data_IF_838765805355
#
_entry.id   IF_838765805355
#
_cell.length_a   1.000
_cell.length_b   1.000
_cell.length_c   1.000
_cell.angle_alpha   90.00
_cell.angle_beta   90.00
_cell.angle_gamma   90.00
#
_symmetry.space_group_name_H-M   'P 1'
#
loop_
_entity.id
_entity.type
_entity.pdbx_description
1 polymer ?
#
# COMPACT_ATOMS: atom_id res chain seq x y z
N UNK A 1 9.66 0.38 9.66
CA UNK A 1 8.63 1.87 10.77
C UNK A 1 7.90 0.74 11.43
N UNK A 2 7.56 1.23 12.53
CA UNK A 2 6.43 0.50 13.33
C UNK A 2 6.47 -0.86 13.31
N UNK A 3 6.98 -2.05 13.32
CA UNK A 3 6.69 -4.09 12.91
C UNK A 3 6.75 -3.48 14.55
N UNK A 4 5.59 -5.21 14.38
CA UNK A 4 5.14 -5.53 15.80
C UNK A 4 3.53 -4.46 16.36
N UNK A 5 3.35 -3.60 15.99
CA UNK A 5 2.48 -2.88 16.46
C UNK A 5 1.09 -3.00 15.50
N UNK A 6 0.26 -2.23 15.76
CA UNK A 6 -1.39 -2.86 15.25
C UNK A 6 -1.24 -1.70 14.06
N UNK A 7 -2.26 -2.59 12.95
CA UNK A 7 -1.93 -1.71 11.97
C UNK A 7 -2.80 -0.29 11.36
N UNK A 8 -3.47 -0.16 12.77
CA UNK A 8 -4.71 1.64 12.49
C UNK A 8 -3.22 2.14 13.80
N UNK A 9 -3.00 2.08 14.70
CA UNK A 9 -1.79 2.76 15.55
C UNK A 9 -0.79 3.59 14.51
N UNK A 10 -0.31 2.42 13.82
CA UNK A 10 0.75 2.24 13.08
C UNK A 10 0.76 3.35 11.94
N UNK A 11 -0.60 3.39 11.04
CA UNK A 11 -1.04 4.52 10.62
C UNK A 11 -1.39 5.63 10.86
N UNK A 12 -1.86 5.45 12.22
CA UNK A 12 -2.33 6.95 12.79
C UNK A 12 -0.75 7.78 13.30
N UNK A 13 -0.09 7.35 13.27
CA UNK A 13 0.91 7.36 14.14
C UNK A 13 2.57 7.81 13.00
N UNK A 14 2.31 7.43 11.91
CA UNK A 14 3.02 7.67 10.70
C UNK A 14 2.83 8.88 10.03
N UNK A 15 1.37 8.78 10.18
CA UNK A 15 0.24 9.72 9.43
C UNK A 15 1.20 10.93 10.42
N UNK A 16 1.08 10.79 11.80
CA UNK A 16 1.26 12.71 12.56
C UNK A 16 2.93 12.84 12.34
N UNK A 17 3.43 11.72 12.57
CA UNK A 17 5.17 11.70 12.41
C UNK A 17 5.27 12.77 11.21
N UNK A 18 4.92 12.41 9.98
CA UNK A 18 5.58 12.38 8.67
C UNK A 18 4.83 13.85 8.36
N UNK A 19 3.41 14.24 9.08
CA UNK A 19 3.00 15.44 8.43
C UNK A 19 3.71 16.71 9.33
N UNK A 20 4.06 16.50 10.92
CA UNK A 20 4.72 17.19 11.37
C UNK A 20 6.37 17.32 10.52
N UNK A 21 6.96 16.29 10.15
CA UNK A 21 8.34 16.64 9.82
C UNK A 21 8.02 17.61 8.06
N UNK A 22 6.90 16.87 7.88
CA UNK A 22 6.67 17.66 5.82
C UNK A 22 6.71 19.42 6.15
N UNK A 23 6.22 19.59 7.58
CA UNK A 23 6.02 21.58 7.45
C UNK A 23 6.85 21.76 8.05
N UNK A 24 8.20 21.31 8.07
CA UNK A 24 9.67 21.61 8.14
C UNK A 24 10.47 21.99 7.24
N UNK A 25 10.75 23.11 7.51
CA UNK A 25 11.75 23.63 6.10
C UNK A 25 12.67 22.87 6.39
N UNK A 26 14.06 22.40 4.98
CA UNK A 26 14.82 21.59 4.66
C UNK A 26 15.37 20.33 5.53
N UNK A 27 13.87 19.72 5.16
CA UNK A 27 13.60 18.05 5.28
C UNK A 27 12.98 17.52 4.80
N UNK A 28 13.38 16.27 4.05
CA UNK A 28 12.79 15.90 2.56
C UNK A 28 12.58 14.36 4.10
N UNK A 29 11.90 13.35 2.91
CA UNK A 29 11.61 11.79 3.32
C UNK A 29 11.00 11.34 2.14
N UNK A 30 12.04 9.96 2.10
CA UNK A 30 10.82 8.91 1.88
C UNK A 30 10.10 7.57 1.65
N UNK A 31 9.45 7.65 2.18
CA UNK A 31 9.19 6.40 2.91
C UNK A 31 8.46 5.33 2.11
N UNK A 32 8.61 4.16 2.35
CA UNK A 32 8.29 3.01 1.67
C UNK A 32 7.45 2.18 2.47
N UNK A 33 6.09 1.89 1.93
CA UNK A 33 5.07 1.01 2.60
C UNK A 33 4.00 0.28 2.05
N UNK A 34 3.39 -0.47 2.21
CA UNK A 34 2.23 -1.52 2.21
C UNK A 34 0.97 -0.76 2.75
N UNK A 35 0.78 0.15 3.30
CA UNK A 35 -0.58 1.01 4.22
C UNK A 35 -0.93 1.38 2.68
N UNK A 36 -1.74 1.03 1.87
CA UNK A 36 -2.75 2.18 1.37
C UNK A 36 -3.67 3.18 2.36
N UNK A 37 -4.19 2.64 3.16
CA UNK A 37 -4.71 3.72 3.90
C UNK A 37 -3.90 4.86 4.45
N UNK A 38 -2.72 4.49 4.85
CA UNK A 38 -1.63 5.84 5.06
C UNK A 38 -1.74 6.28 4.07
N UNK A 39 -1.36 6.09 2.73
CA UNK A 39 -1.27 6.84 1.20
C UNK A 39 -2.56 7.37 1.20
N UNK A 40 -3.76 7.48 1.05
CA UNK A 40 -4.83 7.95 0.83
C UNK A 40 -4.61 9.16 2.09
N UNK A 41 -4.74 8.72 3.42
CA UNK A 41 -4.32 10.18 3.63
C UNK A 41 -3.52 10.98 3.29
N UNK A 42 -2.35 10.89 3.23
CA UNK A 42 -1.26 11.81 2.75
C UNK A 42 -2.32 12.23 0.96
N UNK A 43 -2.67 12.20 0.69
CA UNK A 43 -3.36 12.42 -0.69
C UNK A 43 -3.71 13.87 -0.71
N UNK A 44 -4.50 14.38 0.76
CA UNK A 44 -4.56 16.10 1.10
C UNK A 44 -3.69 16.88 1.39
N UNK A 45 -2.36 16.42 1.39
CA UNK A 45 -1.52 17.11 1.77
C UNK A 45 -0.63 17.22 0.33
N UNK A 46 -0.44 18.89 -0.51
CA UNK A 46 0.39 19.51 -1.60
C UNK A 46 1.44 18.44 -1.63
N UNK A 47 2.19 18.79 0.07
CA UNK A 47 3.93 18.67 -0.20
C UNK A 47 4.40 17.12 0.33
N UNK A 48 3.19 16.35 -0.17
CA UNK A 48 3.76 14.76 -0.71
C UNK A 48 2.93 14.02 -1.77
N UNK A 49 4.26 13.68 -2.33
CA UNK A 49 3.90 12.71 -3.49
C UNK A 49 3.73 11.43 -3.26
N UNK A 50 2.34 10.17 -3.27
CA UNK A 50 1.94 8.96 -3.25
C UNK A 50 2.77 9.04 -5.06
N UNK A 51 3.66 7.79 -4.60
CA UNK A 51 4.40 6.76 -6.19
C UNK A 51 4.08 5.71 -5.95
N UNK A 52 4.29 5.02 -6.95
CA UNK A 52 4.66 3.40 -6.92
C UNK A 52 5.24 2.84 -8.21
N UNK A 53 5.59 1.27 -7.47
CA UNK A 53 6.03 0.90 -9.11
C UNK A 53 5.09 0.22 -9.59
N UNK A 54 4.75 0.12 -10.71
CA UNK A 54 3.74 -0.18 -12.31
C UNK A 54 3.69 -1.81 -11.75
N UNK A 55 2.79 -1.98 -11.46
CA UNK A 55 2.18 -3.61 -11.58
C UNK A 55 1.10 -3.48 -12.33
N UNK A 56 0.77 -4.49 -13.27
CA UNK A 56 -0.30 -5.16 -13.58
C UNK A 56 -0.61 -6.64 -13.50
N UNK A 57 -1.43 -7.07 -13.72
CA UNK A 57 -2.05 -8.38 -12.97
C UNK A 57 -2.66 -9.33 -14.76
N UNK A 58 -1.56 -10.02 -15.14
CA UNK A 58 -1.35 -10.85 -16.01
C UNK A 58 -1.36 -12.09 -16.03
N UNK A 59 -2.67 -13.10 -16.33
CA UNK A 59 -3.18 -14.44 -16.36
C UNK A 59 -2.98 -15.04 -14.70
N UNK A 60 -3.22 -13.63 -13.97
CA UNK A 60 -3.68 -14.36 -12.59
C UNK A 60 -2.01 -13.82 -11.85
N UNK A 61 -0.97 -13.51 -12.01
CA UNK A 61 0.74 -13.40 -11.50
C UNK A 61 0.59 -11.62 -12.17
N UNK A 62 0.92 -11.25 -10.88
CA UNK A 62 1.62 -9.74 -11.26
C UNK A 62 2.84 -9.46 -11.95
N UNK A 63 2.91 -8.88 -12.48
CA UNK A 63 3.60 -8.42 -13.74
C UNK A 63 4.23 -6.99 -13.49
N UNK A 64 5.78 -7.11 -13.07
CA UNK A 64 6.79 -5.97 -12.55
C UNK A 64 7.35 -5.11 -13.71
N UNK A 65 7.08 -3.88 -13.87
CA UNK A 65 7.59 -3.39 -14.94
C UNK A 65 9.14 -2.67 -14.27
N UNK A 66 9.19 -2.74 -12.74
CA UNK A 66 10.42 -1.52 -12.68
C UNK A 66 10.35 -0.14 -12.72
N UNK A 67 9.01 0.69 -13.05
CA UNK A 67 9.01 1.96 -13.70
C UNK A 67 8.11 2.55 -12.56
N UNK A 68 8.55 3.83 -11.76
CA UNK A 68 7.67 4.50 -10.97
C UNK A 68 6.38 4.92 -11.48
N UNK A 69 5.46 5.75 -11.04
CA UNK A 69 4.16 6.18 -11.28
C UNK A 69 3.84 6.79 -10.84
N UNK A 70 3.49 7.97 -10.42
CA UNK A 70 2.66 8.64 -9.46
C UNK A 70 1.09 8.33 -8.85
N UNK A 71 0.83 8.38 -7.82
CA UNK A 71 -0.76 7.93 -6.94
C UNK A 71 -0.08 6.58 -6.49
N UNK A 72 -1.30 6.33 -5.94
CA UNK A 72 -1.61 5.00 -4.85
C UNK A 72 -1.65 3.39 -5.74
N UNK A 73 -1.05 2.99 -5.24
CA UNK A 73 -1.23 1.10 -5.78
C UNK A 73 -2.36 0.78 -5.36
N UNK A 74 -3.38 -0.01 -6.80
CA UNK A 74 -3.95 -0.55 -6.37
C UNK A 74 -4.28 -1.85 -6.14
N UNK A 75 -3.01 -3.02 -6.55
CA UNK A 75 -2.91 -3.90 -6.38
C UNK A 75 -3.14 -4.48 -4.99
N UNK A 76 -3.55 -5.60 -5.32
CA UNK A 76 -4.00 -6.23 -3.35
C UNK A 76 -3.06 -7.85 -3.84
N UNK A 77 -1.79 -7.73 -3.61
CA UNK A 77 -0.56 -8.33 -4.06
C UNK A 77 -1.27 -10.10 -3.59
N UNK A 78 -1.91 -10.29 -1.54
CA UNK A 78 -1.78 -11.34 -0.64
C UNK A 78 -2.79 -12.63 -1.78
N UNK A 79 -4.09 -11.40 -2.20
CA UNK A 79 -4.98 -12.79 -3.15
C UNK A 79 -4.42 -13.44 -4.11
N UNK A 80 -3.68 -13.06 -5.02
CA UNK A 80 -3.00 -12.96 -6.47
C UNK A 80 -1.65 -14.27 -5.83
N UNK A 81 -0.90 -14.25 -4.86
CA UNK A 81 -0.14 -15.19 -4.13
C UNK A 81 -0.95 -16.45 -3.84
N UNK A 82 -1.86 -15.97 -3.26
CA UNK A 82 -2.93 -17.57 -3.09
C UNK A 82 -3.23 -18.04 -4.20
N UNK A 83 -3.97 -17.49 -5.39
CA UNK A 83 -3.87 -17.68 -6.35
C UNK A 83 -2.81 -18.30 -7.25
N UNK A 84 -1.32 -17.55 -7.56
CA UNK A 84 -0.56 -18.30 -7.89
C UNK A 84 -0.38 -19.83 -7.16
N UNK A 85 -0.03 -19.93 -6.36
CA UNK A 85 0.27 -20.79 -5.59
C UNK A 85 -1.14 -22.39 -5.26
N UNK A 86 -1.87 -21.92 -5.98
CA UNK A 86 -2.97 -22.91 -6.26
C UNK A 86 -3.81 -23.31 -5.28
N UNK A 87 -4.09 -22.40 -4.53
CA UNK A 87 -5.11 -22.94 -3.39
C UNK A 87 -6.45 -22.91 -3.31
N UNK A 88 -7.21 -24.19 -2.76
CA UNK A 88 -8.26 -24.23 -3.39
C UNK A 88 -9.55 -22.86 -3.47
N UNK A 89 -10.16 -22.85 -5.06
CA UNK A 89 -11.11 -21.86 -5.40
C UNK A 89 -11.96 -20.85 -3.60
N UNK A 90 -12.08 -22.26 -3.13
CA UNK A 90 -13.12 -21.33 -1.75
C UNK A 90 -12.14 -20.97 -1.03
N UNK A 91 -11.00 -21.19 -0.96
CA UNK A 91 -10.04 -20.01 -0.14
C UNK A 91 -9.88 -18.39 -0.75
N UNK A 92 -9.55 -18.72 -2.04
CA UNK A 92 -9.30 -17.44 -2.74
C UNK A 92 -10.44 -16.91 -2.88
N UNK A 93 -11.72 -16.98 -3.42
CA UNK A 93 -12.99 -16.25 -3.34
C UNK A 93 -13.71 -16.10 -1.78
N UNK A 94 -13.57 -16.58 -0.91
CA UNK A 94 -13.65 -16.14 0.29
C UNK A 94 -12.64 -14.76 0.63
N UNK A 95 -11.51 -15.01 0.65
CA UNK A 95 -10.19 -14.15 1.03
C UNK A 95 -10.24 -12.80 -0.24
N UNK A 96 -11.08 -12.48 -1.30
CA UNK A 96 -11.38 -11.44 -2.02
C UNK A 96 -12.91 -11.27 -1.77
N UNK A 97 -13.53 -11.83 -1.12
CA UNK A 97 -14.63 -11.17 -0.14
C UNK A 97 -14.52 -10.57 0.99
N UNK A 98 -13.82 -11.16 1.94
CA UNK A 98 -13.32 -10.08 3.04
C UNK A 98 -12.59 -9.23 2.43
N UNK A 99 -11.86 -9.07 1.68
CA UNK A 99 -11.57 -7.99 1.22
C UNK A 99 -11.69 -6.89 0.50
N UNK A 100 -13.05 -7.11 0.48
CA UNK A 100 -13.54 -6.16 -0.54
C UNK A 100 -14.59 -5.37 1.01
N UNK A 101 -15.12 -6.19 1.77
CA UNK A 101 -15.59 -5.35 2.92
C UNK A 101 -14.72 -4.65 3.94
N UNK A 102 -13.35 -4.71 3.99
CA UNK A 102 -12.26 -4.71 4.71
C UNK A 102 -12.48 -2.64 4.05
#
# INVERSE_FOLDING_TARGET
LYSGTNPYEAIATAYSYLTHICDKKNVDFILTTHYIKLCELFKKNTNINNIHMKTTIKNNKPQYFYKIKNGISQIKGGVHVLKQLQYPKKITDKAVKILNTI
#
